data_IF_765115004040
#
_entry.id   IF_765115004040
#
_cell.length_a   1.000
_cell.length_b   1.000
_cell.length_c   1.000
_cell.angle_alpha   90.00
_cell.angle_beta   90.00
_cell.angle_gamma   90.00
#
_symmetry.space_group_name_H-M   'P 1'
#
loop_
_entity.id
_entity.type
_entity.pdbx_description
1 polymer ?
#
# COMPACT_ATOMS: atom_id res chain seq x y z
N UNK A 1 8.89 7.07 28.16
CA UNK A 1 8.83 6.13 26.69
C UNK A 1 9.16 7.11 25.95
N UNK A 2 10.23 6.79 24.98
CA UNK A 2 11.01 7.20 23.93
C UNK A 2 9.72 7.55 22.76
N UNK A 3 9.44 8.48 22.20
CA UNK A 3 9.21 8.92 20.98
C UNK A 3 9.33 8.23 19.69
N UNK A 4 10.23 7.51 19.98
CA UNK A 4 11.30 7.07 18.79
C UNK A 4 10.76 6.15 18.71
N UNK A 5 10.61 5.33 19.92
CA UNK A 5 10.12 3.70 20.05
C UNK A 5 8.97 3.53 19.30
N UNK A 6 7.37 4.66 19.09
CA UNK A 6 6.44 4.17 17.63
C UNK A 6 7.06 3.66 16.84
N UNK A 7 6.58 3.15 15.82
CA UNK A 7 6.82 2.80 14.51
C UNK A 7 6.62 3.78 13.76
N UNK A 8 5.35 4.57 14.15
CA UNK A 8 4.69 5.85 13.39
C UNK A 8 5.97 6.99 12.96
N UNK A 9 6.40 7.28 14.19
CA UNK A 9 7.55 8.28 14.19
C UNK A 9 8.31 8.08 13.36
N UNK A 10 8.88 8.71 12.13
CA UNK A 10 10.28 8.70 11.52
C UNK A 10 11.28 9.44 12.22
N UNK A 11 10.90 10.68 12.94
CA UNK A 11 11.78 11.33 13.69
C UNK A 11 11.18 12.90 14.39
N UNK A 12 12.47 12.89 15.68
CA UNK A 12 11.98 14.06 16.39
C UNK A 12 12.81 15.34 16.54
N UNK A 13 12.12 16.42 15.69
CA UNK A 13 12.89 17.71 16.04
C UNK A 13 12.84 18.46 17.07
N UNK A 14 13.91 18.81 17.93
CA UNK A 14 13.96 19.07 19.53
C UNK A 14 14.64 20.82 19.17
N UNK A 15 14.03 21.36 19.29
CA UNK A 15 14.20 23.13 19.27
C UNK A 15 14.29 23.64 20.89
N UNK A 16 15.03 24.19 21.58
CA UNK A 16 15.11 25.09 22.74
C UNK A 16 14.66 26.14 22.53
N UNK A 17 14.39 27.22 22.60
CA UNK A 17 13.89 28.28 23.14
C UNK A 17 13.87 29.03 23.84
N UNK A 18 14.74 29.76 23.94
CA UNK A 18 15.36 30.33 25.63
C UNK A 18 14.01 31.28 25.98
N UNK A 19 13.84 31.70 27.83
CA UNK A 19 14.85 31.31 28.45
C UNK A 19 14.28 29.33 29.32
N UNK A 20 12.80 29.23 28.77
CA UNK A 20 12.01 27.87 29.22
C UNK A 20 11.17 27.23 28.47
N UNK A 21 11.27 27.02 27.17
CA UNK A 21 11.09 26.50 26.29
C UNK A 21 11.26 25.16 25.38
N UNK A 22 10.64 24.45 25.36
CA UNK A 22 11.16 23.23 24.63
C UNK A 22 9.98 22.73 23.59
N UNK A 23 10.39 23.21 22.39
CA UNK A 23 9.39 22.59 21.01
C UNK A 23 9.80 21.19 20.20
N UNK A 24 9.26 20.52 20.58
CA UNK A 24 9.19 18.97 19.86
C UNK A 24 8.23 19.03 19.39
N UNK A 25 8.67 18.46 17.78
CA UNK A 25 8.09 18.43 16.08
C UNK A 25 8.13 16.82 16.01
N UNK A 26 7.93 16.10 16.17
CA UNK A 26 7.49 14.80 15.73
C UNK A 26 7.17 14.46 13.74
N UNK A 27 7.97 13.72 13.44
CA UNK A 27 7.68 13.83 11.99
C UNK A 27 6.84 12.60 11.70
N UNK A 28 5.98 11.96 11.58
CA UNK A 28 5.33 11.10 11.28
C UNK A 28 5.80 10.15 10.09
N UNK A 29 5.77 8.90 9.96
CA UNK A 29 5.92 7.76 8.77
C UNK A 29 4.28 7.98 7.94
N UNK A 30 4.51 8.22 6.60
CA UNK A 30 3.50 7.99 5.82
C UNK A 30 3.57 6.74 5.17
N UNK A 31 2.21 5.49 5.17
CA UNK A 31 2.33 4.49 4.17
C UNK A 31 2.28 5.08 3.29
N UNK A 32 3.47 4.12 2.51
CA UNK A 32 3.31 3.84 0.67
C UNK A 32 2.54 2.92 0.02
N UNK A 33 2.62 1.59 0.74
CA UNK A 33 2.08 0.43 0.44
C UNK A 33 1.40 -0.09 1.89
N UNK A 34 0.09 -0.59 1.45
CA UNK A 34 -0.40 -1.39 2.70
C UNK A 34 0.17 -3.33 1.80
N UNK A 35 0.57 -3.67 2.64
CA UNK A 35 0.47 -5.37 2.37
C UNK A 35 0.00 -6.32 3.07
N UNK A 36 -0.99 -6.87 1.85
CA UNK A 36 -1.71 -8.09 2.70
C UNK A 36 -1.03 -9.42 2.78
N UNK A 37 -1.10 -10.07 4.13
CA UNK A 37 -0.76 -11.32 3.84
C UNK A 37 -1.49 -12.73 4.23
N UNK A 38 -2.03 -13.06 3.26
CA UNK A 38 -3.28 -13.83 3.83
C UNK A 38 -2.78 -15.43 4.60
N UNK A 39 -1.65 -15.65 4.83
CA UNK A 39 -1.42 -16.55 5.32
C UNK A 39 -1.63 -16.46 7.36
N UNK A 40 -1.66 -14.98 7.53
CA UNK A 40 -1.83 -14.69 8.83
C UNK A 40 -3.24 -14.02 8.75
N UNK A 41 -3.95 -13.36 7.60
CA UNK A 41 -5.22 -12.52 7.27
C UNK A 41 -4.55 -11.00 7.78
N UNK A 42 -4.03 -10.77 7.80
CA UNK A 42 -3.32 -9.32 8.56
C UNK A 42 -2.70 -8.26 7.24
N UNK A 43 -3.26 -6.90 7.63
CA UNK A 43 -2.60 -5.93 6.84
C UNK A 43 -1.46 -5.72 7.29
N UNK A 44 -0.48 -4.37 6.82
CA UNK A 44 0.87 -4.21 7.54
C UNK A 44 0.57 -2.70 6.64
N UNK A 45 1.09 -1.93 7.55
CA UNK A 45 1.43 -0.46 6.58
C UNK A 45 3.04 -0.50 6.60
N UNK A 46 3.32 0.05 5.10
CA UNK A 46 4.92 0.41 5.07
C UNK A 46 5.39 1.66 4.53
N UNK A 47 6.13 2.41 5.09
CA UNK A 47 6.99 3.39 4.37
C UNK A 47 7.47 3.52 3.28
N UNK A 48 7.83 5.00 2.44
CA UNK A 48 8.48 5.07 1.63
C UNK A 48 10.16 4.42 1.64
N UNK A 49 10.64 4.80 2.54
CA UNK A 49 11.50 4.26 3.37
C UNK A 49 12.05 2.50 4.04
N UNK A 50 10.74 1.60 2.59
CA UNK A 50 10.61 0.08 3.39
C UNK A 50 11.04 -0.44 4.82
N UNK A 51 10.02 0.63 5.65
CA UNK A 51 10.14 0.20 7.10
C UNK A 51 8.37 -0.26 7.33
N UNK A 52 7.88 -1.42 8.52
CA UNK A 52 7.33 -1.46 8.36
C UNK A 52 6.69 -0.38 9.79
N UNK A 53 4.91 0.11 9.85
CA UNK A 53 4.75 0.85 10.50
C UNK A 53 4.19 -0.28 11.49
N UNK A 54 2.90 -0.48 10.83
CA UNK A 54 2.18 -1.10 12.27
C UNK A 54 1.33 -2.32 11.12
N UNK A 55 0.43 -2.91 12.17
CA UNK A 55 -0.82 -3.48 11.40
C UNK A 55 -1.70 -2.61 11.32
N UNK A 56 -2.82 -2.76 9.94
CA UNK A 56 -3.85 -2.31 10.15
C UNK A 56 -4.80 -2.63 10.27
N UNK A 57 -5.58 -1.63 11.17
CA UNK A 57 -7.27 -2.71 11.71
C UNK A 57 -8.09 -1.20 11.11
N UNK A 58 -8.99 -1.14 10.96
CA UNK A 58 -10.22 -0.11 10.44
C UNK A 58 -11.70 -0.07 11.47
N UNK A 59 -12.08 0.84 11.46
CA UNK A 59 -13.41 0.84 12.11
C UNK A 59 -14.29 1.61 10.89
N UNK A 60 -15.38 1.03 10.20
CA UNK A 60 -15.89 1.53 9.58
C UNK A 60 -17.45 1.69 10.17
N UNK A 61 -18.23 2.63 9.28
CA UNK A 61 -19.58 2.67 9.91
C UNK A 61 -19.88 3.95 11.28
N UNK A 62 -18.67 4.50 11.61
CA UNK A 62 -19.12 5.55 12.97
C UNK A 62 -18.13 6.58 12.57
N UNK A 63 -18.88 7.64 11.71
CA UNK A 63 -18.62 8.79 12.15
C UNK A 63 -19.76 9.91 10.89
N UNK A 64 -20.60 10.59 11.29
CA UNK A 64 -21.52 11.57 11.16
C UNK A 64 -20.84 12.78 10.74
N UNK A 65 -19.38 12.96 11.43
CA UNK A 65 -18.57 13.88 11.54
C UNK A 65 -16.98 13.88 10.69
N UNK A 66 -16.64 12.79 10.24
CA UNK A 66 -15.30 12.42 9.63
C UNK A 66 -13.99 12.41 10.72
N UNK A 67 -14.49 12.07 11.64
CA UNK A 67 -13.46 11.93 12.79
C UNK A 67 -13.07 10.22 13.06
N UNK A 68 -11.76 9.40 12.75
CA UNK A 68 -11.54 8.48 13.35
C UNK A 68 -12.14 8.39 14.51
N UNK A 69 -12.75 7.22 14.65
CA UNK A 69 -14.07 6.68 15.87
C UNK A 69 -12.89 4.99 16.53
N UNK A 70 -12.29 5.58 17.46
CA UNK A 70 -11.67 4.30 18.01
C UNK A 70 -12.85 3.19 18.65
N UNK A 71 -12.33 2.26 19.31
CA UNK A 71 -12.75 1.59 20.29
C UNK A 71 -12.51 2.75 21.97
N UNK A 72 -14.25 2.56 22.59
CA UNK A 72 -14.33 3.19 24.16
C UNK A 72 -12.66 2.33 24.86
N UNK A 73 -12.04 3.80 25.14
CA UNK A 73 -10.69 3.33 25.91
C UNK A 73 -10.85 2.81 27.25
N UNK A 74 -12.01 2.52 27.61
CA UNK A 74 -12.47 2.01 28.90
C UNK A 74 -13.21 0.62 29.12
N UNK A 75 -13.80 0.91 27.90
CA UNK A 75 -14.89 -0.68 27.65
C UNK A 75 -14.22 -1.54 26.60
N UNK A 76 -13.23 -0.64 25.63
CA UNK A 76 -13.22 -1.37 24.32
C UNK A 76 -14.18 -1.77 23.78
N UNK A 77 -15.21 -1.25 23.94
CA UNK A 77 -16.50 -1.35 22.84
C UNK A 77 -16.79 -0.32 21.63
N UNK A 78 -16.94 -1.18 20.27
CA UNK A 78 -17.19 -0.13 19.65
C UNK A 78 -18.49 0.54 19.37
N UNK A 79 -18.62 1.76 19.08
CA UNK A 79 -19.66 2.31 18.97
C UNK A 79 -20.79 2.00 17.86
N UNK A 80 -21.88 2.26 18.31
CA UNK A 80 -23.16 2.29 17.26
C UNK A 80 -23.32 1.41 15.99
N UNK A 81 -23.76 0.67 15.37
CA UNK A 81 -23.36 0.67 14.46
C UNK A 81 -21.97 0.70 13.65
N UNK A 82 -21.06 1.26 14.61
CA UNK A 82 -19.80 0.56 13.65
C UNK A 82 -19.00 -0.94 13.71
N UNK A 83 -18.15 -1.87 12.53
CA UNK A 83 -17.72 -2.78 12.14
C UNK A 83 -16.39 -2.29 12.36
N UNK A 84 -15.89 -3.36 13.11
CA UNK A 84 -14.16 -3.49 12.77
C UNK A 84 -13.89 -3.78 11.39
N UNK A 85 -12.99 -4.02 10.26
CA UNK A 85 -12.34 -4.06 9.37
C UNK A 85 -11.38 -4.86 9.36
N UNK A 86 -11.18 -6.28 9.21
CA UNK A 86 -10.24 -7.05 9.14
C UNK A 86 -9.27 -7.78 8.16
N UNK A 87 -8.19 -8.15 8.12
CA UNK A 87 -8.06 -8.75 6.74
C UNK A 87 -7.75 -7.87 5.79
N UNK A 88 -8.50 -8.21 4.78
CA UNK A 88 -8.44 -7.99 3.06
C UNK A 88 -9.08 -6.47 2.88
N UNK A 89 -10.22 -6.71 3.93
CA UNK A 89 -11.16 -5.95 3.91
C UNK A 89 -10.88 -4.09 4.38
N UNK A 90 -9.92 -4.17 5.41
CA UNK A 90 -8.94 -3.31 6.39
C UNK A 90 -8.34 -2.94 5.37
N UNK A 91 -6.95 -4.15 4.67
CA UNK A 91 -6.21 -3.21 3.75
C UNK A 91 -6.93 -2.35 2.74
N UNK A 92 -8.09 -3.25 1.75
CA UNK A 92 -8.29 -2.44 0.78
C UNK A 92 -8.97 -0.50 1.66
N UNK A 93 -9.12 -0.28 2.53
CA UNK A 93 -9.85 0.64 2.87
C UNK A 93 -8.71 1.23 3.49
N UNK A 94 -7.76 0.77 4.25
CA UNK A 94 -6.85 1.52 4.64
C UNK A 94 -5.73 1.73 3.18
N UNK A 95 -5.53 1.22 2.44
CA UNK A 95 -5.23 1.77 1.05
C UNK A 95 -5.63 2.88 0.11
N UNK A 96 -7.23 3.07 0.29
CA UNK A 96 -7.46 3.93 -0.28
C UNK A 96 -7.56 5.46 0.80
N UNK A 97 -7.53 4.92 1.96
CA UNK A 97 -7.76 6.32 2.94
C UNK A 97 -6.41 6.79 2.65
N UNK A 98 -5.34 6.23 2.96
CA UNK A 98 -3.95 6.53 2.49
C UNK A 98 -3.46 7.09 1.29
N UNK A 99 -4.05 6.51 0.11
CA UNK A 99 -3.16 7.02 -0.84
C UNK A 99 -2.36 5.99 -1.27
N UNK A 100 -2.39 5.03 -0.60
CA UNK A 100 -1.18 3.81 -1.11
C UNK A 100 -1.62 2.87 -1.66
N UNK A 101 -0.49 2.17 -2.22
CA UNK A 101 -0.53 0.97 -2.89
C UNK A 101 -0.98 0.00 -2.23
N UNK A 102 -1.99 -0.69 -2.70
CA UNK A 102 -2.31 -2.09 -1.93
C UNK A 102 -1.30 -3.80 -2.61
N UNK A 103 -0.85 -4.09 -2.11
CA UNK A 103 -0.30 -5.33 -2.21
C UNK A 103 -0.63 -6.60 -1.66
N UNK A 104 -1.25 -7.39 -2.52
CA UNK A 104 -1.55 -8.95 -1.98
C UNK A 104 -1.09 -10.15 -2.61
N UNK A 105 -1.83 -10.86 -2.34
CA UNK A 105 -0.87 -12.54 -2.63
C UNK A 105 0.11 -12.86 -1.97
N UNK A 106 0.83 -11.85 -0.65
CA UNK A 106 2.12 -11.48 0.17
C UNK A 106 2.64 -13.33 0.26
N UNK A 107 3.24 -13.59 -0.12
CA UNK A 107 3.66 -15.58 0.29
C UNK A 107 4.22 -15.18 1.97
N UNK A 108 4.34 -16.05 2.56
CA UNK A 108 3.62 -16.90 4.21
C UNK A 108 5.22 -16.40 4.97
N UNK A 109 6.22 -16.09 4.08
CA UNK A 109 7.59 -15.83 4.66
C UNK A 109 7.47 -14.53 5.37
N UNK A 110 6.70 -13.78 4.50
CA UNK A 110 6.81 -11.87 4.98
C UNK A 110 6.43 -11.99 6.49
N UNK A 111 7.36 -11.37 7.57
CA UNK A 111 7.28 -11.68 8.66
C UNK A 111 7.79 -9.96 9.00
N UNK A 112 6.47 -9.28 9.51
CA UNK A 112 6.19 -7.95 9.14
C UNK A 112 6.87 -7.49 11.07
N UNK A 113 7.47 -6.60 11.15
CA UNK A 113 7.69 -6.51 12.92
C UNK A 113 7.72 -4.47 13.01
N UNK A 114 7.33 -4.16 13.01
CA UNK A 114 6.76 -2.26 13.75
C UNK A 114 7.96 -2.07 13.93
N UNK A 115 8.06 -0.71 12.96
CA UNK A 115 9.72 -0.09 13.33
C UNK A 115 11.20 -0.62 12.41
N UNK A 116 10.66 -1.45 11.67
CA UNK A 116 12.21 -2.28 11.13
C UNK A 116 11.99 -2.12 10.29
N UNK A 117 12.96 -2.64 8.99
CA UNK A 117 13.18 -2.46 7.92
C UNK A 117 12.85 -3.79 7.23
N UNK A 118 11.65 -3.27 6.00
CA UNK A 118 11.28 -4.73 5.15
C UNK A 118 12.85 -5.60 4.23
N UNK A 119 12.34 -7.04 5.00
CA UNK A 119 13.55 -7.65 4.30
C UNK A 119 12.97 -8.71 2.85
N UNK A 120 11.66 -8.39 3.49
CA UNK A 120 11.38 -9.33 1.95
C UNK A 120 11.49 -8.78 0.50
N UNK A 121 11.64 -9.75 -0.47
CA UNK A 121 12.11 -9.07 -1.55
C UNK A 121 11.11 -8.73 -2.23
N UNK A 122 10.08 -9.52 -2.02
CA UNK A 122 8.96 -8.95 -3.39
C UNK A 122 7.90 -8.10 -2.57
N UNK A 123 7.69 -7.49 -1.31
CA UNK A 123 7.20 -6.40 -1.05
C UNK A 123 8.22 -5.01 -1.26
N UNK A 124 9.24 -5.21 -1.39
CA UNK A 124 10.60 -4.29 -1.85
C UNK A 124 10.01 -3.99 -3.37
N UNK A 125 10.39 -5.12 -4.44
CA UNK A 125 9.35 -4.55 -5.53
C UNK A 125 7.98 -4.26 -5.63
N UNK A 126 7.23 -4.80 -4.83
CA UNK A 126 6.15 -3.99 -4.75
C UNK A 126 6.12 -2.33 -4.59
N UNK A 127 6.63 -2.11 -3.22
CA UNK A 127 7.31 -0.78 -2.93
C UNK A 127 7.78 0.30 -4.54
N UNK A 128 8.73 -0.86 -5.18
CA UNK A 128 9.47 0.24 -6.21
C UNK A 128 8.52 0.54 -7.41
N UNK A 129 7.84 -0.59 -7.56
CA UNK A 129 6.98 -0.10 -8.27
C UNK A 129 5.68 1.17 -7.83
N UNK A 130 5.08 1.17 -6.17
CA UNK A 130 4.59 2.67 -5.74
C UNK A 130 5.63 3.47 -5.90
N UNK A 131 6.86 3.42 -5.93
CA UNK A 131 7.71 4.87 -5.67
C UNK A 131 7.75 5.12 -7.93
N UNK A 132 7.71 4.20 -8.66
CA UNK A 132 8.10 4.43 -9.98
C UNK A 132 7.15 4.65 -10.74
N UNK A 133 5.87 3.97 -10.34
CA UNK A 133 4.59 4.60 -11.01
C UNK A 133 4.12 6.29 -11.02
N UNK A 134 3.76 6.87 -12.51
CA UNK A 134 3.12 7.74 -12.30
C UNK A 134 1.89 7.94 -10.69
N UNK A 135 1.16 9.01 -10.71
CA UNK A 135 0.16 9.13 -9.83
C UNK A 135 -1.37 8.77 -10.33
N UNK A 136 -1.00 9.11 -11.93
CA UNK A 136 -1.77 9.01 -12.75
C UNK A 136 -2.40 7.21 -13.01
N UNK A 137 -1.04 6.55 -13.26
CA UNK A 137 -1.36 5.29 -13.18
C UNK A 137 -1.45 4.61 -11.83
N UNK A 138 -1.56 5.14 -10.61
CA UNK A 138 -1.35 4.28 -9.32
C UNK A 138 -2.84 4.18 -9.01
N UNK A 139 -3.59 5.61 -9.65
CA UNK A 139 -5.02 5.67 -9.29
C UNK A 139 -5.50 4.75 -10.04
N UNK A 140 -5.12 3.81 -11.51
CA UNK A 140 -6.10 3.28 -12.15
C UNK A 140 -5.78 1.89 -11.36
N UNK A 141 -4.83 1.71 -10.84
CA UNK A 141 -4.50 0.11 -9.91
C UNK A 141 -5.51 0.38 -8.68
N UNK A 142 -6.53 -1.28 -8.54
CA UNK A 142 -6.98 -1.31 -7.69
C UNK A 142 -6.01 -2.00 -6.57
N UNK A 143 -5.07 -3.29 -6.98
CA UNK A 143 -4.21 -3.79 -6.05
C UNK A 143 -2.64 -4.38 -7.23
N UNK A 144 -1.56 -4.77 -6.41
CA UNK A 144 -0.56 -5.06 -7.12
C UNK A 144 -0.45 -6.82 -6.62
N UNK A 145 -0.39 -8.10 -7.27
CA UNK A 145 -0.50 -9.27 -6.93
C UNK A 145 1.40 -9.26 -6.83
N UNK A 146 1.17 -9.57 -5.55
CA UNK A 146 3.37 -10.20 -5.21
C UNK A 146 3.48 -11.64 -4.85
N UNK A 147 3.15 -12.27 -5.55
CA UNK A 147 3.47 -14.07 -5.11
C UNK A 147 5.11 -14.19 -4.87
N UNK A 148 5.69 -13.71 -5.93
CA UNK A 148 7.37 -13.64 -5.80
C UNK A 148 7.61 -12.51 -7.46
N UNK A 149 9.06 -12.17 -7.03
CA UNK A 149 9.36 -11.24 -7.39
C UNK A 149 9.33 -11.21 -9.16
N UNK A 150 9.26 -12.53 -9.70
CA UNK A 150 9.08 -12.35 -10.94
C UNK A 150 7.68 -12.99 -11.55
N UNK A 151 6.92 -12.86 -10.73
CA UNK A 151 5.18 -13.12 -11.28
C UNK A 151 4.81 -11.71 -10.29
N UNK A 152 4.99 -10.46 -10.22
CA UNK A 152 4.41 -9.26 -9.90
C UNK A 152 3.41 -8.79 -11.04
N UNK A 153 1.68 -9.10 -10.56
CA UNK A 153 1.31 -8.35 -12.18
C UNK A 153 0.07 -7.47 -11.16
N UNK A 154 0.00 -6.00 -11.59
CA UNK A 154 -1.34 -5.34 -11.49
C UNK A 154 -2.87 -5.48 -12.02
N UNK A 155 -3.42 -5.40 -10.75
CA UNK A 155 -4.87 -5.57 -11.35
C UNK A 155 -5.53 -4.33 -11.51
N UNK A 156 -5.78 -3.58 -12.78
CA UNK A 156 -6.60 -2.43 -12.47
C UNK A 156 -7.99 -2.45 -12.28
N UNK A 157 -8.63 -1.11 -11.90
CA UNK A 157 -9.89 -0.70 -11.66
C UNK A 157 -10.77 -1.26 -12.57
N UNK A 158 -10.51 -1.11 -14.32
CA UNK A 158 -11.16 -1.68 -15.21
C UNK A 158 -11.76 -2.90 -15.73
N UNK A 159 -10.31 -3.83 -14.70
CA UNK A 159 -10.75 -5.24 -15.20
C UNK A 159 -9.55 -5.88 -15.30
N UNK A 160 -8.57 -5.16 -16.16
CA UNK A 160 -7.32 -5.29 -16.98
C UNK A 160 -5.99 -5.75 -16.14
N UNK A 161 -5.79 -6.92 -16.25
CA UNK A 161 -4.49 -7.37 -15.84
C UNK A 161 -3.37 -7.08 -15.69
N UNK A 162 -2.28 -6.60 -15.75
CA UNK A 162 -1.04 -6.48 -15.98
C UNK A 162 0.09 -7.28 -15.73
N UNK A 163 0.52 -8.14 -16.17
CA UNK A 163 1.93 -9.03 -16.29
C UNK A 163 2.88 -7.99 -16.31
N UNK A 164 3.82 -7.59 -15.07
CA UNK A 164 4.50 -6.53 -15.18
C UNK A 164 6.37 -7.13 -14.84
N UNK A 165 6.23 -8.42 -13.70
CA UNK A 165 7.66 -9.36 -13.68
C UNK A 165 8.14 -8.53 -12.76
N UNK A 166 9.92 -8.30 -12.37
CA UNK A 166 10.72 -7.65 -11.62
C UNK A 166 10.42 -6.44 -12.08
N UNK A 167 10.79 -5.67 -10.63
CA UNK A 167 10.65 -4.45 -10.70
C UNK A 167 12.02 -3.22 -11.55
N UNK A 168 11.96 -3.34 -12.80
CA UNK A 168 12.86 -2.47 -13.92
C UNK A 168 12.23 -2.07 -15.07
N UNK A 169 12.67 -1.53 -15.53
CA UNK A 169 12.37 -0.37 -16.28
C UNK A 169 10.37 -0.26 -16.14
N UNK A 170 9.83 0.45 -14.87
CA UNK A 170 9.15 0.74 -14.29
C UNK A 170 8.29 1.46 -15.34
N UNK A 171 9.03 2.83 -15.47
CA UNK A 171 8.21 4.06 -16.65
C UNK A 171 8.00 3.63 -17.74
N UNK A 172 9.12 2.74 -18.38
CA UNK A 172 8.73 2.11 -19.72
C UNK A 172 7.48 1.15 -20.13
N UNK A 173 7.19 0.33 -18.90
CA UNK A 173 6.67 -0.78 -18.68
C UNK A 173 5.16 -0.07 -18.26
N UNK A 174 4.76 1.17 -17.59
CA UNK A 174 3.87 2.42 -17.53
C UNK A 174 3.50 2.83 -19.05
N UNK A 175 4.33 3.63 -19.45
CA UNK A 175 4.06 4.23 -20.88
C UNK A 175 3.57 2.88 -21.76
N UNK A 176 4.33 1.68 -21.95
CA UNK A 176 3.67 0.82 -23.15
C UNK A 176 1.99 0.15 -22.48
N UNK A 177 1.74 0.16 -21.47
CA UNK A 177 0.33 -0.05 -21.08
C UNK A 177 -0.69 0.82 -21.21
N UNK A 178 0.19 2.05 -20.92
CA UNK A 178 -1.07 3.08 -20.99
C UNK A 178 -1.13 3.41 -22.73
N UNK A 179 -0.11 3.42 -23.16
CA UNK A 179 -0.57 3.97 -24.49
C UNK A 179 -1.44 2.74 -25.83
N UNK A 180 -1.23 1.40 -24.83
CA UNK A 180 -2.15 0.13 -25.62
C UNK A 180 -3.40 0.48 -24.71
N UNK A 181 -3.99 0.93 -23.37
CA UNK A 181 -5.13 1.03 -23.29
C UNK A 181 -5.58 1.95 -23.77
N UNK A 182 -5.18 3.10 -24.10
CA UNK A 182 -5.57 4.50 -25.14
C UNK A 182 -6.09 3.62 -26.43
N UNK A 183 -5.43 2.66 -27.06
CA UNK A 183 -5.08 2.73 -28.81
C UNK A 183 -6.65 1.64 -28.80
N UNK A 184 -6.26 0.32 -27.99
CA UNK A 184 -6.98 -0.68 -28.14
C UNK A 184 -8.27 -1.02 -26.75
N UNK A 185 -9.72 -1.17 -27.54
CA UNK A 185 -10.38 -1.62 -26.90
C UNK A 185 -10.74 -3.17 -26.68
N UNK A 186 -11.31 -3.34 -24.77
CA UNK A 186 -11.61 -4.84 -24.69
C UNK A 186 -10.55 -5.61 -24.35
N UNK A 187 -9.33 -4.56 -24.26
CA UNK A 187 -8.07 -5.56 -23.57
C UNK A 187 -8.51 -6.13 -22.15
N UNK A 188 -7.86 -7.47 -21.97
CA UNK A 188 -8.41 -8.02 -20.25
C UNK A 188 -6.75 -8.67 -20.23
N UNK A 189 -5.81 -8.40 -20.69
CA UNK A 189 -4.50 -8.83 -19.97
C UNK A 189 -3.53 -8.45 -21.09
N UNK A 190 -1.94 -7.95 -20.45
CA UNK A 190 -1.33 -7.26 -21.09
C UNK A 190 -0.41 -8.23 -20.48
N UNK A 191 0.89 -8.40 -20.76
CA UNK A 191 2.10 -8.91 -20.50
C UNK A 191 3.26 -7.65 -20.84
N UNK A 192 3.81 -7.20 -19.98
CA UNK A 192 4.65 -5.87 -20.15
C UNK A 192 6.11 -6.33 -19.77
N UNK A 193 6.14 -8.11 -19.25
CA UNK A 193 7.75 -8.17 -18.08
C UNK A 193 8.82 -7.82 -19.12
N UNK A 194 8.91 -7.70 -20.49
CA UNK A 194 9.81 -7.03 -21.04
C UNK A 194 8.99 -5.55 -22.15
N UNK A 195 8.44 -4.75 -21.92
CA UNK A 195 8.27 -3.78 -22.60
C UNK A 195 8.43 -3.64 -24.20
N UNK A 196 9.96 -3.97 -24.64
CA UNK A 196 10.03 -3.81 -26.15
C UNK A 196 9.77 -4.96 -27.02
N UNK A 197 8.86 -5.89 -25.93
CA UNK A 197 8.46 -7.11 -26.57
C UNK A 197 6.99 -7.64 -26.00
N UNK A 198 6.07 -6.59 -25.35
CA UNK A 198 4.59 -7.04 -25.03
C UNK A 198 3.59 -7.08 -25.74
N UNK A 199 3.35 -8.19 -25.51
CA UNK A 199 1.63 -9.22 -25.62
C UNK A 199 0.58 -8.65 -24.99
N UNK A 200 -0.79 -8.85 -25.69
CA UNK A 200 -1.97 -8.20 -24.68
C UNK A 200 -3.10 -9.56 -25.53
N UNK A 201 -4.05 -9.71 -24.38
CA UNK A 201 -5.59 -10.38 -24.99
C UNK A 201 -6.63 -9.30 -24.91
N UNK A 202 -7.45 -8.95 -26.20
CA UNK A 202 -8.54 -8.52 -25.81
C UNK A 202 -9.72 -9.68 -25.89
N UNK A 203 -10.90 -9.08 -25.34
CA UNK A 203 -12.08 -9.92 -25.47
C UNK A 203 -12.70 -9.84 -26.62
N UNK A 204 -13.11 -10.61 -26.99
CA UNK A 204 -14.09 -10.79 -28.67
C UNK A 204 -15.04 -9.62 -28.59
N UNK A 205 -15.16 -8.98 -29.61
CA UNK A 205 -16.06 -7.73 -29.71
C UNK A 205 -17.87 -8.36 -29.76
#
# INVERSE_FOLDING_TARGET
>A
ESLQANPWIEGVDIKREFPHRLVVTPRERVAKVIVYIPADDVAWAVSEKGVWIAPVSLIAGASAEGKPVGPDPKTGQLPEGATMLEGLDAALAAAKMAHALLLTDAPSDVNPKGGKEVTSKVVLAGLEYAKGFSVKFLQQIKDLSIPSVEAISANLNNGVEVSLGAADNIAEKERVVMGLLEKESGVTYVNVRKPGAYTFRSAPL
#
